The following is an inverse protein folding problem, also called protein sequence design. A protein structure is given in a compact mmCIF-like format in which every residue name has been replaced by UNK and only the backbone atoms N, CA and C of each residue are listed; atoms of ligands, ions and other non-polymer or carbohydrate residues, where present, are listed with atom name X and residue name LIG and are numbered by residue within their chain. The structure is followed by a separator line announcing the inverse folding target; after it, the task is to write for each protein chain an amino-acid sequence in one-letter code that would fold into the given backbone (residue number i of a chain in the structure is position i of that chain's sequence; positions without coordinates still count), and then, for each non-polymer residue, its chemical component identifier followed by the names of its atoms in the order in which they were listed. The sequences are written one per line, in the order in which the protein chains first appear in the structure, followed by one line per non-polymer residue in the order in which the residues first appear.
data_IF_600622936081
#
_entry.id   IF_600622936081
#
_cell.length_a   1.000
_cell.length_b   1.000
_cell.length_c   1.000
_cell.angle_alpha   90.00
_cell.angle_beta   90.00
_cell.angle_gamma   90.00
#
_symmetry.space_group_name_H-M   'P 1'
#
loop_
_entity.id
_entity.type
_entity.pdbx_description
1 polymer ?
#
# COMPACT_ATOMS: atom_id res chain seq x y z
N UNK A 1 28.25 -19.17 -2.45
CA UNK A 1 27.78 -18.72 -1.28
C UNK A 1 26.76 -17.73 -1.94
N UNK A 2 25.45 -18.17 -2.49
CA UNK A 2 24.53 -17.51 -2.75
C UNK A 2 24.08 -15.82 -1.82
N UNK A 3 24.41 -14.97 -1.52
CA UNK A 3 23.68 -14.10 -0.95
C UNK A 3 22.50 -13.71 -0.55
N UNK A 4 21.74 -14.26 0.71
CA UNK A 4 20.63 -14.18 0.62
C UNK A 4 20.21 -13.02 0.74
N UNK A 5 19.30 -11.90 0.39
CA UNK A 5 18.61 -10.96 1.37
C UNK A 5 17.29 -11.27 2.17
N UNK A 6 17.43 -11.60 3.34
CA UNK A 6 15.84 -11.59 4.20
C UNK A 6 14.57 -10.25 4.26
N UNK A 7 13.66 -10.40 3.88
CA UNK A 7 12.91 -9.14 4.32
C UNK A 7 11.70 -10.00 4.67
N UNK A 8 11.26 -9.02 5.98
CA UNK A 8 9.86 -9.43 6.53
C UNK A 8 8.95 -8.60 5.86
N UNK A 9 7.68 -9.19 6.11
CA UNK A 9 5.91 -8.50 5.51
C UNK A 9 5.07 -9.34 6.91
N UNK A 10 4.60 -8.33 7.24
CA UNK A 10 3.07 -8.67 8.60
C UNK A 10 3.78 -10.27 9.08
N UNK A 11 5.14 -9.96 9.51
CA UNK A 11 6.15 -10.97 10.68
C UNK A 11 6.98 -12.30 9.51
N UNK A 12 6.29 -12.45 8.53
CA UNK A 12 6.68 -13.27 7.73
C UNK A 12 8.24 -13.24 6.89
N UNK A 13 8.81 -14.26 6.84
CA UNK A 13 10.14 -13.82 6.58
C UNK A 13 10.22 -14.06 4.79
N UNK A 14 10.56 -13.19 4.01
CA UNK A 14 10.99 -13.94 2.79
C UNK A 14 12.32 -13.49 2.40
N UNK A 15 13.08 -14.86 1.54
CA UNK A 15 14.02 -15.03 1.24
C UNK A 15 14.33 -14.83 -0.08
N UNK A 16 15.39 -13.95 -0.60
CA UNK A 16 15.75 -13.67 -1.90
C UNK A 16 17.10 -14.15 -2.42
N UNK A 17 17.01 -14.77 -3.39
CA UNK A 17 18.18 -14.80 -4.29
C UNK A 17 19.18 -13.46 -4.49
N UNK A 18 20.43 -13.26 -4.45
CA UNK A 18 21.31 -12.38 -4.57
C UNK A 18 21.10 -12.42 -6.39
N UNK A 19 20.32 -11.18 -6.70
CA UNK A 19 20.26 -11.08 -8.48
C UNK A 19 18.33 -11.48 -8.49
N UNK A 20 17.46 -11.75 -7.76
CA UNK A 20 15.99 -11.87 -8.35
C UNK A 20 15.45 -10.49 -7.21
N UNK A 21 15.53 -9.20 -8.62
CA UNK A 21 14.85 -8.39 -8.65
C UNK A 21 13.47 -7.89 -8.96
N UNK A 22 12.59 -8.34 -9.35
CA UNK A 22 11.64 -8.66 -9.26
C UNK A 22 11.03 -9.16 -8.30
N UNK A 23 11.03 -10.09 -7.56
CA UNK A 23 10.54 -10.41 -6.51
C UNK A 23 10.41 -9.87 -5.28
N UNK A 24 12.10 -8.96 -5.20
CA UNK A 24 12.71 -7.28 -4.47
C UNK A 24 11.64 -6.45 -4.41
N UNK A 25 11.39 -6.41 -5.72
CA UNK A 25 10.07 -4.79 -6.14
C UNK A 25 8.70 -5.47 -5.62
N UNK A 26 8.20 -6.40 -6.05
CA UNK A 26 7.15 -6.69 -5.18
C UNK A 26 6.95 -6.64 -3.72
N UNK A 27 8.14 -6.93 -2.85
CA UNK A 27 8.52 -7.20 -1.48
C UNK A 27 8.18 -5.74 -0.95
N UNK A 28 9.49 -5.00 -1.67
CA UNK A 28 9.33 -3.74 -1.08
C UNK A 28 8.22 -3.16 -1.18
N UNK A 29 7.41 -2.94 -2.64
CA UNK A 29 5.91 -2.39 -2.75
C UNK A 29 5.01 -3.03 -1.54
N UNK A 30 4.94 -4.56 -0.98
CA UNK A 30 4.20 -4.71 0.37
C UNK A 30 4.80 -4.33 1.30
N UNK A 31 6.19 -4.29 1.63
CA UNK A 31 6.05 -3.22 2.60
C UNK A 31 5.57 -1.57 3.08
N UNK A 32 5.86 -0.51 1.55
CA UNK A 32 5.60 0.37 1.53
C UNK A 32 3.75 0.11 1.65
N UNK A 33 3.19 -0.57 0.87
CA UNK A 33 1.65 -1.09 1.45
C UNK A 33 1.25 -1.31 2.58
N UNK A 34 1.72 -1.56 3.75
CA UNK A 34 1.61 -1.79 5.16
C UNK A 34 1.98 -0.50 5.56
N UNK A 35 2.69 -0.04 5.13
CA UNK A 35 2.95 1.35 5.92
C UNK A 35 2.12 2.66 5.23
N UNK A 36 1.30 2.73 4.62
CA UNK A 36 0.51 3.16 4.43
C UNK A 36 -1.01 2.76 4.38
N UNK A 37 -1.38 1.63 4.48
CA UNK A 37 -2.27 0.92 5.17
C UNK A 37 -2.53 1.27 6.81
N UNK A 38 -1.70 1.50 7.79
CA UNK A 38 -1.52 1.31 8.99
C UNK A 38 -1.76 2.98 9.01
N UNK A 39 -1.10 4.04 8.14
CA UNK A 39 -1.39 5.28 8.32
C UNK A 39 -2.46 5.68 8.21
N UNK A 40 -3.52 5.08 7.37
CA UNK A 40 -4.79 5.22 6.47
C UNK A 40 -5.69 4.50 8.04
N UNK A 41 -5.20 3.57 8.29
CA UNK A 41 -6.49 2.92 9.53
C UNK A 41 -6.50 3.91 10.84
N UNK A 42 -4.88 4.49 10.58
CA UNK A 42 -5.22 5.54 12.18
C UNK A 42 -5.80 7.03 11.57
N UNK A 43 -5.90 7.33 10.61
CA UNK A 43 -6.57 8.55 10.44
C UNK A 43 -7.77 8.42 10.02
N UNK A 44 -8.18 6.80 9.79
CA UNK A 44 -9.79 6.46 10.01
C UNK A 44 -10.46 6.40 11.51
N UNK A 45 -9.56 6.17 12.48
CA UNK A 45 -9.96 6.70 13.73
C UNK A 45 -10.02 7.92 14.67
N UNK A 46 -9.44 8.79 13.90
CA UNK A 46 -9.60 10.40 13.62
C UNK A 46 -10.98 10.92 13.60
N UNK A 47 -10.88 12.16 14.16
CA UNK A 47 -12.01 13.19 14.04
C UNK A 47 -12.35 13.28 12.75
N UNK A 48 -11.07 13.40 11.43
CA UNK A 48 -11.22 13.92 10.01
C UNK A 48 -10.98 12.63 9.40
N UNK A 49 -11.95 11.58 10.05
CA UNK A 49 -12.44 10.43 9.14
C UNK A 49 -13.33 10.80 7.78
N UNK A 50 -13.98 11.30 7.51
CA UNK A 50 -15.11 11.94 6.50
C UNK A 50 -14.38 12.89 6.10
N UNK A 51 -13.04 13.53 5.98
CA UNK A 51 -12.06 14.26 5.19
C UNK A 51 -11.75 13.86 3.99
N UNK A 52 -12.41 14.38 3.16
CA UNK A 52 -12.14 14.05 1.92
C UNK A 52 -11.00 13.52 0.80
N UNK A 53 -9.67 13.92 1.58
CA UNK A 53 -8.47 13.17 0.95
C UNK A 53 -8.55 11.53 1.36
N UNK A 54 -9.13 11.31 3.14
CA UNK A 54 -9.16 9.62 3.15
C UNK A 54 -9.83 8.81 1.88
N UNK A 55 -11.31 8.44 2.22
CA UNK A 55 -11.96 8.08 0.72
C UNK A 55 -11.56 8.32 -0.88
N UNK A 56 -10.68 9.35 -1.09
CA UNK A 56 -9.80 9.53 -2.46
C UNK A 56 -8.28 8.97 -2.28
N UNK A 57 -7.70 8.53 -1.35
CA UNK A 57 -6.73 8.04 -1.13
C UNK A 57 -6.91 6.61 -1.17
N UNK A 58 -7.69 6.21 -0.10
CA UNK A 58 -8.03 4.51 -0.22
C UNK A 58 -8.83 4.16 -1.64
N UNK A 59 -9.41 4.82 -2.42
CA UNK A 59 -9.79 4.55 -3.89
C UNK A 59 -8.26 4.89 -4.57
N UNK A 60 -7.29 5.00 -4.45
CA UNK A 60 -6.00 5.35 -4.85
C UNK A 60 -5.52 4.01 -4.34
N UNK A 61 -5.69 3.78 -3.14
CA UNK A 61 -4.72 2.50 -2.76
C UNK A 61 -5.42 1.23 -3.77
N UNK A 62 -6.64 0.80 -3.23
CA UNK A 62 -7.26 -0.26 -3.68
C UNK A 62 -6.82 -0.61 -5.56
N UNK A 63 -7.09 0.89 -6.24
CA UNK A 63 -6.83 0.96 -7.11
C UNK A 63 -5.59 0.56 -7.90
N UNK A 64 -4.40 0.86 -7.15
CA UNK A 64 -3.03 0.35 -7.23
C UNK A 64 -2.28 -1.07 -6.70
N UNK A 65 -2.70 -1.49 -5.42
CA UNK A 65 -2.90 -2.99 -5.40
C UNK A 65 -3.73 -3.94 -6.21
N UNK A 66 -4.28 -3.42 -7.02
CA UNK A 66 -5.24 -4.06 -7.83
C UNK A 66 -3.54 -4.25 -8.96
N UNK A 67 -3.33 -3.19 -9.60
CA UNK A 67 -2.47 -2.75 -10.25
C UNK A 67 -1.30 -3.94 -10.34
N UNK A 68 -0.75 -4.15 -8.64
CA UNK A 68 0.31 -4.72 -8.19
C UNK A 68 0.12 -6.30 -7.97
N UNK A 69 -1.20 -6.49 -7.98
CA UNK A 69 -2.03 -7.70 -8.02
C UNK A 69 -1.75 -8.11 -9.38
N UNK A 70 -2.19 -7.52 -10.75
CA UNK A 70 -2.24 -8.08 -12.34
C UNK A 70 -0.47 -8.06 -12.47
N UNK A 71 0.49 -7.39 -12.22
CA UNK A 71 1.67 -7.22 -12.20
C UNK A 71 2.22 -8.24 -12.05
N UNK A 72 1.76 -8.92 -10.55
CA UNK A 72 2.59 -9.58 -10.02
C UNK A 72 2.15 -11.15 -10.74
N UNK A 73 0.94 -11.78 -11.20
CA UNK A 73 0.34 -12.02 -11.66
C UNK A 73 1.19 -12.46 -13.44
N UNK A 74 1.15 -11.40 -13.80
CA UNK A 74 2.10 -11.15 -15.25
C UNK A 74 3.40 -11.98 -15.48
N UNK A 75 3.81 -11.45 -14.03
CA UNK A 75 5.64 -11.71 -13.57
C UNK A 75 6.10 -12.96 -13.82
N UNK A 76 7.66 -12.86 -13.52
CA UNK A 76 8.35 -14.17 -13.74
C UNK A 76 8.79 -15.03 -12.81
N UNK A 77 7.98 -14.12 -11.43
CA UNK A 77 8.06 -14.47 -9.99
C UNK A 77 8.05 -15.99 -9.89
N UNK A 78 8.73 -16.75 -9.45
CA UNK A 78 8.61 -18.69 -9.19
C UNK A 78 7.14 -18.68 -8.52
N UNK A 79 6.32 -19.50 -8.53
CA UNK A 79 5.03 -19.98 -8.36
C UNK A 79 4.75 -19.96 -6.91
N UNK A 80 5.44 -20.28 -6.23
CA UNK A 80 5.73 -20.73 -4.88
C UNK A 80 5.88 -19.31 -4.13
N UNK A 81 6.42 -18.35 -4.40
CA UNK A 81 6.36 -17.10 -3.72
C UNK A 81 5.50 -16.18 -4.23
N UNK A 82 5.03 -16.35 -5.52
CA UNK A 82 4.16 -15.62 -6.22
C UNK A 82 2.12 -15.55 -5.36
N UNK A 83 1.84 -17.26 -4.82
CA UNK A 83 1.13 -17.54 -3.99
C UNK A 83 1.20 -16.76 -2.96
N UNK A 84 2.41 -16.78 -2.07
CA UNK A 84 2.25 -16.14 -0.85
C UNK A 84 2.33 -14.33 -0.99
N UNK A 85 2.64 -14.18 -2.10
CA UNK A 85 3.24 -12.16 -2.13
C UNK A 85 1.44 -12.12 -2.84
N UNK A 86 0.28 -12.96 -3.29
CA UNK A 86 -0.42 -12.48 -3.87
C UNK A 86 -1.54 -12.60 -2.90
N UNK A 87 -1.59 -13.41 -1.41
CA UNK A 87 -2.16 -13.82 -0.64
C UNK A 87 -2.03 -12.29 0.61
N UNK A 88 -0.90 -12.01 0.30
CA UNK A 88 -0.75 -10.68 1.05
C UNK A 88 -1.29 -9.47 0.41
N UNK A 89 -1.10 -9.34 -1.00
CA UNK A 89 -1.75 -8.19 -1.42
C UNK A 89 -3.70 -8.69 -1.78
N UNK A 90 -4.20 -9.81 -1.46
CA UNK A 90 -5.49 -9.71 -1.46
C UNK A 90 -5.91 -9.34 0.48
N UNK A 91 -4.83 -9.69 0.98
CA UNK A 91 -4.93 -9.04 2.50
C UNK A 91 -4.96 -7.39 2.26
N UNK A 92 -4.46 -7.46 1.94
CA UNK A 92 -3.89 -5.51 1.69
C UNK A 92 -5.31 -4.75 1.16
N UNK A 93 -6.43 -5.13 0.27
CA UNK A 93 -7.37 -4.86 -0.88
C UNK A 93 -8.60 -5.74 0.12
N UNK A 94 -8.19 -6.88 1.07
CA UNK A 94 -9.25 -7.09 2.09
C UNK A 94 -9.33 -5.83 3.10
N UNK A 95 -8.04 -5.30 4.00
CA UNK A 95 -8.25 -3.96 4.86
C UNK A 95 -8.49 -3.22 4.20
N UNK A 96 -7.90 -2.35 3.04
CA UNK A 96 -8.18 -1.51 2.49
C UNK A 96 -9.75 -0.83 2.06
N UNK A 97 -10.64 -1.86 1.54
CA UNK A 97 -12.00 -2.36 1.41
C UNK A 97 -12.61 -1.69 2.65
N UNK A 98 -12.21 -1.86 3.81
CA UNK A 98 -13.03 -1.75 4.90
C UNK A 98 -12.73 0.11 5.40
N UNK A 99 -11.72 0.45 4.60
CA UNK A 99 -12.35 1.64 4.78
C UNK A 99 -12.89 2.58 4.04
N UNK A 100 -13.36 3.74 4.43
CA UNK A 100 -14.13 4.76 3.71
C UNK A 100 -13.59 4.96 2.49
N UNK A 101 -14.89 4.50 1.23
CA UNK A 101 -14.49 4.99 -0.21
C UNK A 101 -15.42 5.97 -0.50
N UNK A 102 -16.30 6.59 0.27
CA UNK A 102 -17.00 7.21 -1.10
C UNK A 102 -16.76 8.73 -0.60
N UNK A 103 -16.78 8.87 -1.70
CA UNK A 103 -16.45 10.39 -2.06
C UNK A 103 -17.28 11.93 -1.94
N UNK A 104 -18.86 11.52 -1.75
CA UNK A 104 -19.67 12.40 -1.71
C UNK A 104 -19.99 13.45 -0.83
N UNK A 105 -19.33 12.68 0.67
CA UNK A 105 -19.41 13.48 1.78
C UNK A 105 -18.41 14.64 1.39
N UNK A 106 -19.05 15.69 2.10
CA UNK A 106 -18.20 17.44 2.18
C UNK A 106 -17.00 16.98 3.57
N UNK A 107 -15.52 17.65 3.06
CA UNK A 107 -14.94 17.54 4.10
C UNK A 107 -15.25 17.94 5.43
N UNK A 108 -15.07 17.70 6.93
CA UNK A 108 -15.32 18.39 8.07
C UNK A 108 -14.22 19.18 7.79
N UNK A 109 -12.90 19.64 7.76
CA UNK A 109 -12.18 20.73 7.47
C UNK A 109 -13.23 21.68 6.89
N UNK A 110 -13.22 21.35 5.71
CA UNK A 110 -13.93 21.98 4.50
C UNK A 110 -15.16 22.79 5.23
N UNK A 111 -15.87 22.34 6.11
CA UNK A 111 -17.16 22.59 6.61
C UNK A 111 -16.81 23.08 7.77
N UNK A 112 -15.61 23.09 8.72
CA UNK A 112 -15.06 24.47 9.53
C UNK A 112 -15.51 23.09 10.59
N UNK A 113 -15.75 22.13 11.05
CA UNK A 113 -15.92 21.04 11.75
C UNK A 113 -14.92 20.28 12.68
N UNK A 114 -13.50 20.57 11.95
CA UNK A 114 -12.30 19.97 12.20
C UNK A 114 -11.29 21.07 11.79
N UNK A 115 -10.01 21.43 12.74
CA UNK A 115 -9.08 21.93 13.09
C UNK A 115 -8.28 21.39 13.03
N UNK A 116 -7.59 20.57 12.31
CA UNK A 116 -6.33 20.07 12.22
C UNK A 116 -5.85 20.84 11.25
N UNK A 117 -3.96 20.88 11.49
CA UNK A 117 -3.43 21.94 10.91
C UNK A 117 -3.40 21.62 9.20
N UNK A 118 -2.48 22.12 8.40
CA UNK A 118 -2.30 22.92 6.69
C UNK A 118 -1.98 21.18 6.02
N UNK A 119 -1.94 20.03 6.84
CA UNK A 119 -1.74 18.54 5.85
C UNK A 119 -3.00 18.19 6.27
N UNK A 120 -3.90 17.42 5.45
CA UNK A 120 -5.03 16.20 5.33
C UNK A 120 -3.50 15.03 5.08
N UNK A 121 -3.31 14.36 6.74
CA UNK A 121 -1.98 13.72 6.41
C UNK A 121 -2.53 12.68 5.62
N UNK A 122 -3.66 12.04 4.84
CA UNK A 122 -3.97 10.57 4.14
C UNK A 122 -3.16 10.90 2.89
N UNK A 123 -2.66 12.16 1.84
CA UNK A 123 -2.32 12.22 0.97
C UNK A 123 -0.82 12.21 1.08
N UNK A 124 -0.09 12.82 2.05
CA UNK A 124 1.34 12.25 2.70
C UNK A 124 1.90 11.27 2.75
N UNK A 125 1.00 10.03 3.24
CA UNK A 125 1.79 8.49 3.30
C UNK A 125 1.36 7.82 1.99
N UNK A 126 0.89 8.18 0.67
CA UNK A 126 0.84 8.12 -0.29
C UNK A 126 1.68 8.24 -1.21
N UNK A 127 1.94 9.72 -1.17
CA UNK A 127 3.05 10.83 -1.78
C UNK A 127 4.03 9.77 -1.54
N UNK A 128 4.39 9.59 -0.32
CA UNK A 128 5.62 8.96 -0.07
C UNK A 128 6.02 7.54 -0.68
N UNK A 129 5.33 7.26 -0.97
CA UNK A 129 5.41 5.50 -1.80
C UNK A 129 6.17 6.30 -3.10
N UNK A 130 5.19 7.07 -3.69
CA UNK A 130 5.75 7.66 -5.15
C UNK A 130 7.25 7.73 -5.03
N UNK A 131 7.53 8.74 -4.46
CA UNK A 131 8.88 8.92 -3.43
C UNK A 131 9.94 7.67 -3.56
N UNK A 132 9.37 6.50 -2.73
CA UNK A 132 10.13 5.60 -2.72
C UNK A 132 10.17 4.40 -3.23
N UNK A 133 8.87 4.50 -4.18
CA UNK A 133 8.81 3.07 -5.32
C UNK A 133 10.14 2.68 -6.16
N UNK A 134 10.48 1.35 -5.59
CA UNK A 134 11.67 0.71 -6.79
C UNK A 134 11.44 0.82 -7.72
N UNK A 135 11.95 0.99 -9.00
CA UNK A 135 12.32 1.43 -10.26
C UNK A 135 11.74 -0.05 -10.51
N UNK A 136 11.07 -0.23 -11.34
CA UNK A 136 9.95 -1.36 -11.66
C UNK A 136 11.18 -2.07 -12.56
N UNK A 137 11.16 -3.66 -12.40
CA UNK A 137 12.14 -4.39 -13.50
C UNK A 137 11.75 -4.08 -14.86
N UNK A 138 12.74 -3.96 -15.69
CA UNK A 138 12.32 -4.09 -17.23
C UNK A 138 11.49 -5.85 -17.19
N UNK A 139 10.36 -5.76 -17.50
CA UNK A 139 9.66 -6.97 -17.89
C UNK A 139 9.89 -7.00 -19.47
#
# INVERSE_FOLDING_TARGET
MAKTRCGKILGEEFYIEEGDTTTLYFINNLRAYQVVLAALKALDQDICHDGCSLPTTVNKVIKRLGKLKNDLEASDVAAEKKKSLLSKIDSFLADANRLPQDTSQTCRKSAGECIIGSGCFATGALNLMDITEPKAPKI
#
